data_IF_145079034897
#
_entry.id   IF_145079034897
#
_cell.length_a   1.000
_cell.length_b   1.000
_cell.length_c   1.000
_cell.angle_alpha   90.00
_cell.angle_beta   90.00
_cell.angle_gamma   90.00
#
_symmetry.space_group_name_H-M   'P 1'
#
loop_
_entity.id
_entity.type
_entity.pdbx_description
1 polymer ?
#
# COMPACT_ATOMS: atom_id res chain seq x y z
N UNK A 1 2.77 0.82 12.83
CA UNK A 1 3.26 2.04 12.29
C UNK A 1 4.57 1.88 11.50
N UNK A 2 5.70 1.31 12.32
CA UNK A 2 6.67 0.81 11.22
C UNK A 2 6.69 0.01 9.62
N UNK A 3 5.88 -0.92 9.63
CA UNK A 3 5.40 -1.35 8.69
C UNK A 3 4.98 -0.39 7.57
N UNK A 4 3.52 0.17 7.94
CA UNK A 4 3.41 1.94 7.46
C UNK A 4 4.03 2.95 7.03
N UNK A 5 5.04 2.98 7.70
CA UNK A 5 6.02 4.07 7.26
C UNK A 5 6.87 3.20 5.81
N UNK A 6 7.56 1.88 6.64
CA UNK A 6 8.53 1.49 5.30
C UNK A 6 7.25 1.29 3.75
N UNK A 7 6.24 1.10 3.72
CA UNK A 7 5.41 1.00 2.49
C UNK A 7 5.06 2.05 2.12
N UNK A 8 5.19 3.32 2.73
CA UNK A 8 4.92 4.74 2.08
C UNK A 8 6.20 5.25 1.69
N UNK A 9 7.48 4.34 2.06
CA UNK A 9 8.35 5.16 1.43
C UNK A 9 8.63 4.43 -0.04
N UNK A 10 8.14 2.96 0.13
CA UNK A 10 8.63 2.03 -0.99
C UNK A 10 7.06 2.29 -2.08
N UNK A 11 6.59 2.75 -2.27
CA UNK A 11 5.32 3.01 -3.18
C UNK A 11 5.77 3.48 -4.20
N UNK A 12 5.60 3.28 -5.67
CA UNK A 12 5.45 3.92 -6.69
C UNK A 12 4.23 5.24 -6.76
N UNK A 13 3.08 4.15 -6.73
CA UNK A 13 1.75 5.41 -6.39
C UNK A 13 1.95 6.67 -6.04
N UNK A 14 2.67 6.22 -4.60
CA UNK A 14 2.53 7.34 -3.46
C UNK A 14 3.52 8.51 -4.05
N UNK A 15 4.85 8.25 -4.49
CA UNK A 15 5.51 8.50 -5.56
C UNK A 15 5.03 9.83 -6.57
N UNK A 16 4.85 8.68 -7.54
CA UNK A 16 3.77 9.41 -8.73
C UNK A 16 2.99 10.41 -8.52
N UNK A 17 2.05 9.95 -7.54
CA UNK A 17 1.08 11.26 -7.08
C UNK A 17 1.45 12.64 -6.42
N UNK A 18 2.73 12.21 -5.71
CA UNK A 18 3.70 13.46 -5.25
C UNK A 18 4.16 14.43 -6.52
N UNK A 19 4.70 13.61 -7.13
CA UNK A 19 5.13 14.55 -8.69
C UNK A 19 4.51 15.25 -9.73
N UNK A 20 3.39 14.27 -9.63
CA UNK A 20 2.14 14.90 -10.12
C UNK A 20 1.48 16.18 -9.27
N UNK A 21 1.61 16.18 -8.02
CA UNK A 21 1.02 17.53 -7.68
C UNK A 21 2.13 18.19 -7.33
N UNK A 22 3.54 18.16 -6.97
CA UNK A 22 4.51 19.10 -7.43
C UNK A 22 4.67 19.80 -8.98
N UNK A 23 4.46 19.08 -9.59
CA UNK A 23 4.51 19.87 -11.28
C UNK A 23 2.80 20.56 -12.01
N UNK A 24 1.69 20.24 -11.10
CA UNK A 24 0.68 21.16 -10.59
C UNK A 24 0.99 22.42 -10.05
N UNK A 25 1.84 22.57 -9.09
CA UNK A 25 2.25 23.85 -8.73
C UNK A 25 3.27 24.41 -9.40
N UNK A 26 3.92 23.77 -9.73
CA UNK A 26 5.05 24.50 -10.90
C UNK A 26 4.05 25.67 -12.35
N UNK A 27 3.06 24.82 -12.57
CA UNK A 27 1.92 25.05 -13.78
C UNK A 27 1.40 26.17 -13.30
N UNK A 28 1.33 26.47 -11.57
CA UNK A 28 0.53 27.71 -11.68
C UNK A 28 1.43 29.34 -11.92
N UNK A 29 2.79 29.33 -11.69
CA UNK A 29 3.07 30.90 -11.97
C UNK A 29 3.41 30.96 -13.82
N UNK A 30 3.74 29.80 -14.28
CA UNK A 30 3.83 29.24 -15.61
C UNK A 30 2.09 29.95 -16.66
N UNK A 31 1.01 29.66 -15.99
CA UNK A 31 -0.14 29.90 -16.43
C UNK A 31 -0.81 31.52 -16.02
N UNK A 32 -0.02 32.03 -15.28
CA UNK A 32 -0.46 33.63 -14.43
C UNK A 32 1.05 35.01 -14.85
N UNK A 33 2.04 34.04 -15.65
CA UNK A 33 3.05 35.24 -16.09
C UNK A 33 3.47 34.83 -17.79
N UNK A 34 3.27 33.79 -18.00
CA UNK A 34 3.25 33.05 -19.81
C UNK A 34 2.98 34.59 -21.10
N UNK A 35 1.52 34.96 -20.33
CA UNK A 35 1.13 35.29 -21.01
C UNK A 35 1.73 37.07 -21.60
N UNK A 36 2.66 37.36 -20.33
CA UNK A 36 2.72 39.03 -20.25
C UNK A 36 4.43 39.39 -19.87
N UNK A 37 5.15 38.22 -20.11
CA UNK A 37 6.59 38.72 -19.70
C UNK A 37 7.15 38.37 -21.67
N UNK A 38 7.91 39.81 -21.73
CA UNK A 38 8.66 39.41 -22.89
C UNK A 38 9.86 38.76 -23.15
N UNK A 39 10.20 38.33 -24.45
CA UNK A 39 11.32 36.95 -24.34
C UNK A 39 12.56 38.01 -25.02
N UNK A 40 13.81 37.91 -24.46
CA UNK A 40 15.00 38.04 -25.32
C UNK A 40 15.78 37.56 -25.64
N UNK A 41 15.27 36.89 -27.08
CA UNK A 41 15.86 36.28 -28.21
C UNK A 41 17.35 36.68 -28.88
N UNK A 42 18.42 35.80 -28.88
CA UNK A 42 19.87 35.86 -29.54
C UNK A 42 19.76 34.91 -30.80
N UNK A 43 19.97 35.82 -31.79
CA UNK A 43 20.16 35.02 -32.96
C UNK A 43 21.75 35.20 -34.00
N UNK A 44 22.06 34.27 -33.86
CA UNK A 44 23.56 34.79 -35.44
C UNK A 44 23.02 33.73 -36.42
N UNK A 45 23.32 34.62 -37.43
CA UNK A 45 23.59 34.42 -38.79
C UNK A 45 24.80 33.84 -39.09
N UNK A 46 24.22 32.71 -39.75
CA UNK A 46 25.54 32.26 -40.44
C UNK A 46 25.21 32.74 -41.99
N UNK A 47 26.49 32.84 -42.38
CA UNK A 47 26.31 33.33 -44.47
C UNK A 47 27.59 33.30 -44.68
N UNK A 48 27.31 32.42 -45.49
CA UNK A 48 28.84 31.62 -46.72
C UNK A 48 29.76 30.93 -45.41
N UNK A 49 29.17 30.20 -44.42
CA UNK A 49 29.74 29.61 -43.39
C UNK A 49 30.94 29.97 -42.69
N UNK A 50 30.26 31.30 -42.45
CA UNK A 50 31.23 32.23 -41.35
C UNK A 50 29.95 32.91 -40.54
N UNK A 51 30.15 32.36 -39.17
CA UNK A 51 29.38 33.29 -38.29
C UNK A 51 30.15 34.78 -37.22
N UNK A 52 29.61 36.05 -37.65
CA UNK A 52 30.35 37.13 -36.90
C UNK A 52 29.73 37.63 -36.50
N UNK A 53 30.00 38.68 -35.59
CA UNK A 53 29.14 39.63 -34.71
C UNK A 53 28.05 40.76 -35.32
N UNK A 54 28.85 40.99 -36.59
CA UNK A 54 27.95 41.50 -37.72
C UNK A 54 26.35 40.85 -38.05
N UNK A 55 26.50 39.47 -38.10
CA UNK A 55 25.45 38.84 -38.02
C UNK A 55 24.80 38.13 -36.95
N UNK A 56 25.10 38.84 -36.02
CA UNK A 56 24.41 38.42 -34.32
C UNK A 56 23.23 39.71 -34.23
N UNK A 57 21.93 39.01 -34.00
CA UNK A 57 20.60 39.90 -33.92
C UNK A 57 19.97 39.81 -32.20
N UNK A 58 20.05 40.18 -31.86
CA UNK A 58 19.42 40.84 -30.09
C UNK A 58 17.62 41.01 -30.62
N UNK A 59 16.95 40.25 -30.23
CA UNK A 59 15.53 40.62 -30.36
C UNK A 59 15.14 40.31 -29.45
N UNK A 60 14.22 41.59 -28.74
CA UNK A 60 12.89 41.81 -27.72
C UNK A 60 11.66 41.36 -28.98
N UNK A 61 11.24 40.38 -28.26
CA UNK A 61 9.94 40.01 -29.22
C UNK A 61 8.73 39.92 -28.08
N UNK A 62 7.91 39.81 -28.09
CA UNK A 62 6.61 39.51 -27.12
C UNK A 62 6.47 37.36 -27.29
N UNK A 63 6.63 36.50 -26.33
CA UNK A 63 6.89 35.12 -27.21
C UNK A 63 5.47 34.50 -27.28
N UNK A 64 4.52 35.51 -26.97
CA UNK A 64 3.12 34.92 -27.38
C UNK A 64 2.74 35.80 -29.19
N UNK A 65 2.58 34.96 -29.62
CA UNK A 65 1.30 35.02 -30.99
C UNK A 65 0.19 35.78 -30.67
N UNK A 66 -0.39 35.30 -29.40
CA UNK A 66 -1.39 36.29 -28.50
C UNK A 66 -0.81 37.82 -28.28
N UNK A 67 -2.39 38.68 -28.39
CA UNK A 67 -2.39 39.93 -28.31
C UNK A 67 -2.24 40.21 -26.73
N UNK A 68 -1.31 41.23 -26.05
CA UNK A 68 -1.61 41.56 -24.84
C UNK A 68 -3.00 41.63 -24.22
N UNK A 69 -2.95 40.72 -23.01
CA UNK A 69 -4.52 40.30 -22.96
C UNK A 69 -4.45 40.99 -21.47
N UNK A 70 -5.79 41.02 -21.64
CA UNK A 70 -6.27 42.25 -20.50
C UNK A 70 -6.02 40.91 -18.93
N UNK A 71 -5.64 42.20 -17.62
CA UNK A 71 -4.85 41.31 -16.96
C UNK A 71 -5.84 40.00 -16.27
N UNK A 72 -7.11 40.24 -16.44
CA UNK A 72 -7.84 39.23 -15.79
C UNK A 72 -7.69 37.74 -16.36
N UNK A 73 -7.51 37.86 -17.18
CA UNK A 73 -7.68 36.48 -18.13
C UNK A 73 -6.24 35.32 -17.25
N UNK A 74 -5.20 35.84 -17.47
CA UNK A 74 -4.45 35.18 -16.87
C UNK A 74 -4.45 34.77 -15.62
N UNK A 75 -4.62 35.71 -14.85
CA UNK A 75 -5.38 35.42 -13.24
C UNK A 75 -6.24 34.56 -13.07
N UNK A 76 -7.41 34.25 -13.85
CA UNK A 76 -8.26 33.50 -14.61
C UNK A 76 -7.67 32.27 -14.38
N UNK A 77 -6.72 32.14 -15.24
CA UNK A 77 -5.95 30.53 -15.76
C UNK A 77 -5.23 30.10 -14.33
N UNK A 78 -4.40 30.86 -14.03
CA UNK A 78 -3.76 30.98 -12.74
C UNK A 78 -4.88 30.45 -11.35
N UNK A 79 -5.66 30.83 -11.49
CA UNK A 79 -6.43 30.65 -10.69
C UNK A 79 -7.12 29.11 -10.53
N UNK A 80 -7.18 28.29 -11.95
CA UNK A 80 -7.91 27.07 -12.11
C UNK A 80 -6.59 26.59 -11.93
N UNK A 81 -5.40 27.04 -12.29
CA UNK A 81 -3.88 25.90 -11.99
C UNK A 81 -4.33 25.32 -10.56
N UNK A 82 -4.33 26.73 -9.83
CA UNK A 82 -4.77 26.60 -7.93
C UNK A 82 -5.44 25.71 -7.77
N UNK A 83 -6.45 25.67 -8.62
CA UNK A 83 -7.44 24.24 -7.93
C UNK A 83 -6.85 22.90 -8.45
N UNK A 84 -6.50 23.17 -9.32
CA UNK A 84 -6.16 21.83 -9.91
C UNK A 84 -4.87 20.80 -9.10
N UNK A 85 -4.22 22.22 -8.77
CA UNK A 85 -2.83 21.92 -7.82
C UNK A 85 -3.47 21.03 -6.19
N UNK A 86 -4.45 21.89 -6.09
CA UNK A 86 -5.38 21.07 -5.05
C UNK A 86 -6.03 19.77 -4.94
N UNK A 87 -6.69 19.87 -5.84
CA UNK A 87 -6.56 18.90 -6.41
C UNK A 87 -5.72 17.92 -6.92
N UNK A 88 -4.89 18.13 -7.19
CA UNK A 88 -3.53 17.26 -6.94
C UNK A 88 -3.27 16.79 -5.99
N UNK A 89 -3.39 17.43 -4.67
CA UNK A 89 -2.95 17.16 -3.68
C UNK A 89 -3.92 16.30 -2.79
N UNK A 90 -4.69 16.58 -2.67
CA UNK A 90 -5.78 15.78 -2.76
C UNK A 90 -6.04 14.20 -2.98
N UNK A 91 -5.42 14.01 -4.61
CA UNK A 91 -5.14 12.79 -4.65
C UNK A 91 -3.39 11.54 -4.03
N UNK A 92 -3.07 12.78 -3.99
CA UNK A 92 -1.62 12.44 -2.87
C UNK A 92 -1.36 11.92 -2.05
N UNK A 93 -2.35 13.03 -0.84
CA UNK A 93 -3.31 12.05 0.26
C UNK A 93 -3.94 11.04 0.20
N UNK A 94 -4.70 10.44 -0.67
CA UNK A 94 -5.95 9.66 -0.93
C UNK A 94 -4.98 8.51 -1.07
N UNK A 95 -3.39 8.79 -2.28
CA UNK A 95 -2.34 7.70 -2.41
C UNK A 95 -1.86 7.38 -0.76
N UNK A 96 -1.25 8.04 -0.54
CA UNK A 96 -0.95 7.57 1.31
C UNK A 96 -1.96 6.52 2.30
N UNK A 97 -3.56 7.31 2.16
CA UNK A 97 -4.31 6.15 2.43
C UNK A 97 -4.54 5.14 2.11
N UNK A 98 -4.65 4.59 0.80
CA UNK A 98 -4.61 3.86 -0.10
C UNK A 98 -3.52 2.57 0.56
N UNK A 99 -2.41 3.08 0.17
CA UNK A 99 -1.25 2.80 0.80
C UNK A 99 -1.30 2.20 2.14
N UNK A 100 -1.28 2.94 3.08
CA UNK A 100 -1.56 2.82 4.42
C UNK A 100 -2.78 1.92 4.69
N UNK A 101 -3.78 2.03 4.42
CA UNK A 101 -5.18 0.73 3.99
C UNK A 101 -4.71 -0.41 3.98
N UNK A 102 -4.27 -0.56 2.48
CA UNK A 102 -3.55 -1.88 2.13
C UNK A 102 -2.56 -2.46 3.33
N UNK A 103 -1.33 -1.95 3.38
CA UNK A 103 -0.56 -2.36 4.40
C UNK A 103 -1.26 -3.11 6.01
N UNK A 104 -2.41 -2.41 6.22
CA UNK A 104 -3.16 -2.89 7.11
C UNK A 104 -3.77 -4.03 7.23
N UNK A 105 -4.92 -4.07 6.07
CA UNK A 105 -5.31 -5.20 5.47
C UNK A 105 -4.52 -6.59 5.21
N UNK A 106 -3.62 -6.17 4.86
CA UNK A 106 -2.88 -7.25 4.46
C UNK A 106 -1.54 -8.31 5.80
N UNK A 107 -1.38 -7.03 6.48
CA UNK A 107 -0.79 -7.45 7.63
C UNK A 107 -2.40 -7.81 8.91
N UNK A 108 -3.75 -7.58 8.79
CA UNK A 108 -4.05 -7.86 9.61
C UNK A 108 -4.79 -9.47 9.42
N UNK A 109 -5.09 -9.68 8.09
CA UNK A 109 -5.02 -11.03 7.57
C UNK A 109 -4.20 -12.05 7.54
N UNK A 110 -3.05 -11.56 7.38
CA UNK A 110 -1.54 -12.22 7.97
C UNK A 110 -1.54 -12.83 9.22
N UNK A 111 -2.00 -11.97 10.66
CA UNK A 111 -2.06 -12.59 11.37
C UNK A 111 -3.23 -12.73 12.09
N UNK A 112 -4.63 -13.05 11.74
CA UNK A 112 -5.67 -13.58 11.81
C UNK A 112 -5.16 -15.04 11.09
N UNK A 113 -4.87 -15.43 9.99
CA UNK A 113 -4.62 -16.85 9.45
C UNK A 113 -3.35 -17.54 9.99
N UNK A 114 -2.41 -16.70 10.78
CA UNK A 114 -1.33 -17.51 12.17
C UNK A 114 -2.05 -17.57 13.21
N UNK A 115 -3.41 -16.70 13.38
CA UNK A 115 -4.16 -17.41 14.97
C UNK A 115 -4.83 -18.23 14.70
N UNK A 116 -5.19 -18.20 13.04
CA UNK A 116 -5.77 -19.66 12.97
C UNK A 116 -5.56 -20.75 12.91
N UNK A 117 -4.41 -20.83 11.96
CA UNK A 117 -3.26 -21.77 12.59
C UNK A 117 -2.92 -22.29 13.30
N UNK A 118 -2.57 -21.46 14.27
CA UNK A 118 -2.09 -21.94 15.71
C UNK A 118 -3.55 -22.70 16.55
N UNK A 119 -4.80 -21.96 16.32
CA UNK A 119 -5.85 -22.63 16.84
C UNK A 119 -5.48 -24.39 16.09
N UNK A 120 -5.79 -23.86 15.21
CA UNK A 120 -6.16 -25.65 14.48
C UNK A 120 -5.60 -26.69 14.65
N UNK A 121 -3.87 -25.93 15.24
CA UNK A 121 -3.16 -27.27 15.78
C UNK A 121 -3.22 -27.37 16.95
N UNK A 122 -3.86 -27.13 17.86
CA UNK A 122 -4.11 -27.18 19.13
C UNK A 122 -5.18 -27.83 19.00
N UNK A 123 -6.32 -27.54 18.03
CA UNK A 123 -7.60 -28.76 17.88
C UNK A 123 -7.24 -30.08 17.36
N UNK A 124 -6.28 -30.06 16.49
CA UNK A 124 -5.81 -31.28 16.32
C UNK A 124 -5.01 -32.43 17.28
N UNK A 125 -4.33 -31.50 17.78
CA UNK A 125 -3.40 -32.30 18.95
C UNK A 125 -4.66 -32.50 20.07
N UNK A 126 -5.66 -32.42 20.33
CA UNK A 126 -6.59 -32.26 21.55
C UNK A 126 -7.47 -33.91 20.36
N UNK A 127 -7.98 -33.40 19.41
CA UNK A 127 -8.33 -34.91 18.40
C UNK A 127 -7.74 -36.24 18.72
N UNK A 128 -6.37 -35.77 18.62
CA UNK A 128 -5.05 -36.99 18.52
C UNK A 128 -5.35 -37.87 20.10
N UNK A 129 -5.70 -36.61 21.23
CA UNK A 129 -5.61 -37.54 22.31
C UNK A 129 -6.60 -38.10 22.64
N UNK A 130 -8.25 -38.13 21.71
CA UNK A 130 -9.18 -38.40 21.81
C UNK A 130 -9.23 -39.99 21.06
N UNK A 131 -8.58 -39.95 19.96
CA UNK A 131 -8.13 -40.85 19.07
C UNK A 131 -7.12 -42.18 20.10
N UNK A 132 -6.45 -41.85 20.60
CA UNK A 132 -5.23 -41.96 21.65
C UNK A 132 -6.19 -43.24 22.69
N UNK A 133 -7.22 -42.43 23.05
CA UNK A 133 -8.32 -43.25 24.65
C UNK A 133 -9.67 -43.86 23.58
N UNK A 134 -9.65 -43.33 22.23
CA UNK A 134 -11.08 -44.52 21.40
C UNK A 134 -9.90 -45.91 21.37
N UNK A 135 -9.20 -45.75 20.88
CA UNK A 135 -8.38 -47.16 20.42
C UNK A 135 -7.57 -47.86 21.78
N UNK A 136 -7.39 -46.96 22.96
CA UNK A 136 -7.21 -48.07 23.99
C UNK A 136 -8.96 -49.04 24.50
N UNK A 137 -9.95 -48.08 24.37
CA UNK A 137 -11.46 -48.29 24.91
C UNK A 137 -11.69 -49.61 23.51
N UNK A 138 -11.16 -49.77 22.34
CA UNK A 138 -11.42 -50.56 21.63
C UNK A 138 -10.87 -51.99 21.63
N UNK A 139 -9.45 -51.27 22.31
CA UNK A 139 -8.71 -52.88 22.67
C UNK A 139 -9.32 -53.55 24.00
N UNK A 140 -9.74 -52.66 24.70
CA UNK A 140 -10.53 -53.20 25.61
C UNK A 140 -12.11 -53.38 25.90
N UNK A 141 -12.12 -53.79 24.56
CA UNK A 141 -13.67 -53.87 24.09
C UNK A 141 -14.76 -52.79 24.83
N UNK A 142 -14.54 -51.36 25.23
CA UNK A 142 -15.35 -50.51 25.71
C UNK A 142 -15.53 -49.22 25.10
N UNK A 143 -15.38 -49.34 23.82
CA UNK A 143 -15.51 -48.50 22.81
C UNK A 143 -16.09 -49.12 21.42
N UNK A 144 -17.20 -48.33 20.92
CA UNK A 144 -17.43 -48.82 19.59
C UNK A 144 -16.55 -48.23 17.97
N UNK A 145 -16.30 -49.36 16.81
CA UNK A 145 -15.28 -49.05 15.94
C UNK A 145 -15.90 -47.40 15.39
N UNK A 146 -16.92 -47.48 15.46
CA UNK A 146 -17.82 -46.35 14.38
C UNK A 146 -17.37 -44.68 15.02
N UNK A 147 -17.35 -45.01 16.20
CA UNK A 147 -16.33 -43.62 17.15
C UNK A 147 -14.83 -43.14 17.14
N UNK A 148 -14.37 -44.20 16.59
CA UNK A 148 -12.80 -44.23 15.98
C UNK A 148 -12.81 -43.53 15.02
N UNK A 149 -13.72 -44.22 13.48
CA UNK A 149 -13.82 -43.58 12.41
C UNK A 149 -14.72 -42.46 12.56
N UNK A 150 -15.13 -41.94 13.19
CA UNK A 150 -15.40 -40.36 13.34
C UNK A 150 -14.16 -39.22 13.83
N UNK A 151 -13.37 -39.80 15.24
CA UNK A 151 -12.94 -38.89 15.27
C UNK A 151 -11.25 -38.76 14.01
N UNK A 152 -11.08 -39.75 13.33
CA UNK A 152 -10.00 -39.94 12.24
C UNK A 152 -11.37 -39.28 11.09
N UNK A 153 -11.74 -39.75 10.72
CA UNK A 153 -12.69 -38.24 9.86
C UNK A 153 -12.24 -36.27 10.50
N UNK A 154 -12.52 -36.74 11.62
CA UNK A 154 -12.01 -35.35 11.80
C UNK A 154 -10.85 -34.78 12.13
N UNK A 155 -9.97 -35.74 12.27
CA UNK A 155 -8.60 -35.66 12.09
C UNK A 155 -7.90 -34.80 10.34
N UNK A 156 -8.52 -35.98 9.79
CA UNK A 156 -8.23 -35.75 8.22
C UNK A 156 -8.96 -34.59 7.91
N UNK A 157 -10.18 -33.55 8.33
CA UNK A 157 -10.47 -32.52 8.14
C UNK A 157 -10.01 -31.45 8.38
N UNK A 158 -9.01 -31.78 10.16
CA UNK A 158 -8.27 -30.75 10.62
C UNK A 158 -7.16 -30.79 9.65
N UNK A 159 -6.21 -31.47 9.29
CA UNK A 159 -5.22 -31.54 8.12
C UNK A 159 -5.28 -30.96 7.17
N UNK A 160 -6.36 -31.22 6.63
CA UNK A 160 -7.12 -30.48 5.37
C UNK A 160 -6.79 -28.87 5.47
N UNK A 161 -7.46 -28.88 6.49
CA UNK A 161 -7.74 -27.02 6.61
C UNK A 161 -6.20 -26.32 7.19
N UNK A 162 -5.48 -27.43 8.10
CA UNK A 162 -4.19 -26.69 7.81
C UNK A 162 -3.40 -26.33 7.21
N UNK A 163 -3.20 -27.74 5.76
CA UNK A 163 -3.13 -27.47 4.58
C UNK A 163 -3.47 -26.25 4.06
N UNK A 164 -4.48 -25.95 3.91
CA UNK A 164 -5.37 -25.19 3.18
C UNK A 164 -4.74 -23.50 3.53
N UNK A 165 -4.92 -23.26 4.91
CA UNK A 165 -4.62 -22.28 5.52
C UNK A 165 -3.27 -22.06 5.54
N UNK A 166 -2.43 -23.19 5.88
CA UNK A 166 -0.72 -22.70 5.95
C UNK A 166 0.07 -22.40 4.06
N UNK A 167 -1.17 -22.75 2.97
CA UNK A 167 -1.00 -22.35 1.83
C UNK A 167 -1.42 -21.17 1.52
N UNK A 168 -2.25 -20.44 2.21
CA UNK A 168 -2.82 -19.24 2.37
C UNK A 168 -1.49 -17.69 2.94
N UNK A 169 -1.18 -18.37 4.16
CA UNK A 169 -0.10 -17.83 4.50
C UNK A 169 0.99 -17.45 4.26
N UNK A 170 1.58 -18.35 3.38
CA UNK A 170 2.25 -17.88 2.04
C UNK A 170 2.10 -17.05 1.23
N UNK A 171 1.28 -17.08 0.51
CA UNK A 171 0.61 -16.19 0.09
C UNK A 171 0.47 -14.79 0.23
N UNK A 172 0.02 -14.62 1.96
CA UNK A 172 -0.14 -13.78 2.77
C UNK A 172 1.40 -13.10 2.73
N UNK A 173 1.97 -13.47 3.53
CA UNK A 173 3.52 -13.38 2.95
C UNK A 173 3.84 -12.35 2.38
N UNK A 174 3.97 -13.13 1.11
CA UNK A 174 4.35 -12.57 0.12
C UNK A 174 4.05 -11.72 -0.61
N UNK A 175 2.67 -11.21 -0.02
CA UNK A 175 1.72 -10.20 -0.62
C UNK A 175 1.96 -9.18 0.60
N UNK A 176 2.48 -9.17 1.71
CA UNK A 176 2.68 -8.08 2.19
C UNK A 176 4.53 -7.71 2.10
N UNK A 177 4.90 -8.70 1.90
CA UNK A 177 6.40 -8.26 1.17
C UNK A 177 6.86 -7.27 0.18
N UNK A 178 5.80 -7.87 -0.79
CA UNK A 178 5.72 -7.28 -1.81
C UNK A 178 5.34 -5.22 -2.19
N UNK A 179 4.20 -5.34 -0.97
CA UNK A 179 3.40 -3.92 -0.59
C UNK A 179 4.86 -3.07 0.45
N UNK A 180 5.65 -3.89 0.79
CA UNK A 180 6.45 -3.51 1.78
C UNK A 180 8.28 -2.89 0.79
N UNK A 181 8.15 -3.10 -0.21
CA UNK A 181 9.05 -3.46 -1.26
C UNK A 181 10.16 -4.46 -1.01
N UNK A 182 10.01 -5.70 -0.12
CA UNK A 182 10.84 -6.40 0.32
C UNK A 182 11.10 -7.64 -0.23
N UNK A 183 11.84 -8.92 -0.27
CA UNK A 183 12.24 -9.68 -1.43
C UNK A 183 10.55 -10.73 -0.67
N UNK A 184 9.93 -11.24 -1.62
CA UNK A 184 8.86 -12.01 -1.64
C UNK A 184 8.77 -13.03 -0.32
N UNK A 185 9.72 -14.16 -0.43
CA UNK A 185 10.16 -15.20 0.48
C UNK A 185 10.59 -14.36 2.05
N UNK A 186 10.87 -13.36 1.74
CA UNK A 186 11.35 -13.01 3.46
C UNK A 186 10.83 -12.76 4.84
N UNK A 187 11.55 -13.75 5.70
CA UNK A 187 10.45 -14.20 7.19
C UNK A 187 10.22 -12.61 7.57
N UNK A 188 8.95 -12.52 7.97
CA UNK A 188 8.42 -11.84 9.05
C UNK A 188 8.35 -12.29 10.16
N UNK A 189 8.26 -11.86 11.73
CA UNK A 189 8.25 -12.37 12.57
C UNK A 189 6.09 -11.41 12.44
N UNK A 190 5.38 -12.70 12.67
CA UNK A 190 4.40 -12.98 12.76
C UNK A 190 3.46 -13.08 14.53
N UNK A 191 3.29 -12.23 15.08
CA UNK A 191 2.43 -13.08 16.26
C UNK A 191 1.70 -13.74 16.23
N UNK A 192 1.77 -14.79 17.17
CA UNK A 192 0.96 -16.37 17.22
C UNK A 192 -0.18 -15.87 17.47
N UNK A 193 -0.44 -14.71 18.44
CA UNK A 193 -1.82 -14.27 18.95
C UNK A 193 -2.19 -12.89 17.91
N UNK A 194 -3.77 -12.53 18.06
CA UNK A 194 -4.26 -11.66 17.55
C UNK A 194 -4.21 -10.58 18.66
N UNK A 195 -3.45 -9.10 18.31
CA UNK A 195 -3.23 -7.82 19.43
C UNK A 195 -4.97 -7.52 19.44
N UNK A 196 -5.06 -7.92 20.95
CA UNK A 196 -6.40 -7.23 21.50
C UNK A 196 -7.37 -7.93 21.94
N UNK A 197 -7.28 -9.13 21.60
CA UNK A 197 -8.33 -9.99 22.12
C UNK A 197 -7.49 -10.27 23.64
N UNK A 198 -8.12 -9.25 24.72
CA UNK A 198 -7.71 -9.67 25.83
C UNK A 198 -8.67 -11.25 25.68
N UNK A 199 -7.96 -12.53 26.55
CA UNK A 199 -8.27 -13.30 27.09
C UNK A 199 -9.64 -12.64 28.05
N UNK A 200 -10.62 -13.08 28.22
CA UNK A 200 -11.72 -12.74 29.23
C UNK A 200 -11.07 -13.68 30.29
N UNK A 201 -9.34 -13.54 30.50
CA UNK A 201 -9.02 -13.95 31.92
C UNK A 201 -10.04 -13.01 33.29
N UNK A 202 -10.87 -13.98 34.06
CA UNK A 202 -12.20 -13.44 34.63
C UNK A 202 -11.81 -12.45 35.61
N UNK A 203 -11.08 -11.48 35.10
CA UNK A 203 -11.34 -9.95 36.61
C UNK A 203 -11.17 -9.02 35.41
N UNK A 204 -12.57 -8.50 35.04
CA UNK A 204 -12.78 -7.03 34.96
C UNK A 204 -13.36 -6.80 36.38
N UNK A 205 -12.37 -5.74 36.70
CA UNK A 205 -12.45 -4.77 37.56
C UNK A 205 -11.19 -3.69 37.83
N UNK A 206 -12.11 -2.57 37.44
CA UNK A 206 -11.56 -1.02 37.30
C UNK A 206 -10.73 -1.12 36.71
N UNK A 207 -11.12 0.87 36.26
CA UNK A 207 -11.25 1.88 36.15
C UNK A 207 -11.44 2.76 35.69
N UNK A 208 -13.04 3.00 36.15
CA UNK A 208 -13.28 4.11 35.58
C UNK A 208 -12.66 4.87 36.95
N UNK A 209 -12.26 5.91 36.58
CA UNK A 209 -11.85 7.38 37.50
C UNK A 209 -10.83 8.32 36.42
#
# INVERSE_FOLDING_TARGET
EELVHRALLNSPDVEAAYWRWRAAIETIPQRGTEMTVPMLGATVGVKNGVTSNANTMLELANMSSTPIEWPGKPLAEARAALQKAYAAGWNYRRAQFAVRRQTLDAWYKLVADSAMLSLLHRDAALVRELDEFAQAGIQAGTSSPSTALSIENKLTGLHARIAAVSSQLSADLATLNRILGRPVQRPLRVPPELPGLLRPDGTVTQVLT
#
